data_IF_274754019976
#
_entry.id   IF_274754019976
#
_cell.length_a   1.000
_cell.length_b   1.000
_cell.length_c   1.000
_cell.angle_alpha   90.00
_cell.angle_beta   90.00
_cell.angle_gamma   90.00
#
_symmetry.space_group_name_H-M   'P 1'
#
loop_
_entity.id
_entity.type
_entity.pdbx_description
1 polymer ?
#
# COMPACT_ATOMS: atom_id res chain seq x y z
N UNK A 1 -24.48 10.26 19.21
CA UNK A 1 -23.42 9.29 19.13
C UNK A 1 -23.77 8.34 17.75
N UNK A 2 -22.46 8.22 16.93
CA UNK A 2 -22.18 7.12 15.98
C UNK A 2 -20.65 7.23 15.90
N UNK A 3 -19.88 6.78 15.89
CA UNK A 3 -18.33 6.93 16.06
C UNK A 3 -17.32 5.43 15.87
N UNK A 4 -18.44 4.53 16.15
CA UNK A 4 -17.66 3.03 16.44
C UNK A 4 -18.06 1.91 15.63
N UNK A 5 -17.62 2.27 13.89
CA UNK A 5 -17.64 1.49 13.08
C UNK A 5 -16.57 1.59 11.91
N UNK A 6 -15.88 2.42 12.15
CA UNK A 6 -14.85 3.11 10.50
C UNK A 6 -13.96 2.43 10.17
N UNK A 7 -13.14 1.82 10.74
CA UNK A 7 -12.13 0.91 10.07
C UNK A 7 -12.21 -0.11 9.02
N UNK A 8 -13.56 -0.72 9.22
CA UNK A 8 -13.68 -2.68 8.71
C UNK A 8 -14.53 -1.80 7.30
N UNK A 9 -15.79 -0.83 7.55
CA UNK A 9 -16.02 0.28 6.35
C UNK A 9 -15.32 0.75 5.36
N UNK A 10 -13.75 1.39 5.74
CA UNK A 10 -12.99 2.54 5.01
C UNK A 10 -12.01 1.01 4.04
N UNK A 11 -11.68 -0.24 5.04
CA UNK A 11 -10.69 -1.01 3.97
C UNK A 11 -11.33 -1.68 2.95
N UNK A 12 -12.76 -2.06 3.59
CA UNK A 12 -13.89 -2.60 2.63
C UNK A 12 -14.12 -1.58 1.41
N UNK A 13 -14.13 -0.20 1.52
CA UNK A 13 -14.02 0.62 0.45
C UNK A 13 -12.64 0.45 -0.46
N UNK A 14 -11.61 0.68 0.28
CA UNK A 14 -10.53 0.50 -0.39
C UNK A 14 -9.96 -0.74 -1.53
N UNK A 15 -10.49 -1.69 -0.65
CA UNK A 15 -10.51 -3.08 -1.22
C UNK A 15 -11.34 -3.19 -2.89
N UNK A 16 -13.12 -2.23 -2.66
CA UNK A 16 -13.80 -2.73 -3.63
C UNK A 16 -13.38 -1.40 -4.93
N UNK A 17 -12.55 -0.42 -4.68
CA UNK A 17 -12.32 0.48 -5.50
C UNK A 17 -11.00 -0.46 -6.14
N UNK A 18 -9.81 -0.89 -5.44
CA UNK A 18 -9.14 -1.64 -6.04
C UNK A 18 -9.17 -2.77 -6.58
N UNK A 19 -10.16 -3.20 -6.62
CA UNK A 19 -11.03 -4.24 -7.25
C UNK A 19 -11.39 -4.15 -8.64
N UNK A 20 -12.12 -2.72 -8.45
CA UNK A 20 -12.52 -2.36 -9.79
C UNK A 20 -11.94 -1.85 -10.84
N UNK A 21 -10.65 -1.35 -10.08
CA UNK A 21 -9.62 -0.49 -10.85
C UNK A 21 -8.72 -1.30 -11.62
N UNK A 22 -8.64 -2.81 -11.30
CA UNK A 22 -8.27 -3.94 -11.95
C UNK A 22 -9.26 -4.83 -12.77
N UNK A 23 -10.08 -4.44 -12.29
CA UNK A 23 -11.40 -4.80 -13.73
C UNK A 23 -11.44 -4.17 -14.72
N UNK A 24 -11.42 -3.18 -14.49
CA UNK A 24 -11.41 -2.07 -15.68
C UNK A 24 -9.99 -1.88 -16.82
N UNK A 25 -8.74 -2.41 -16.42
CA UNK A 25 -7.37 -2.41 -16.66
C UNK A 25 -6.93 -1.39 -17.13
N UNK A 26 -7.97 0.02 -17.22
CA UNK A 26 -7.12 0.94 -17.83
C UNK A 26 -5.97 1.95 -15.73
N UNK A 27 -4.48 1.90 -16.73
CA UNK A 27 -3.63 3.07 -16.06
C UNK A 27 -3.73 2.17 -14.44
N UNK A 28 -3.50 0.68 -14.59
CA UNK A 28 -4.19 0.59 -12.85
C UNK A 28 -3.01 0.74 -11.78
N UNK A 29 -1.69 0.92 -12.28
CA UNK A 29 -0.86 2.03 -11.72
C UNK A 29 -1.26 3.06 -11.36
N UNK A 30 -1.72 3.51 -11.49
CA UNK A 30 -1.87 5.30 -11.35
C UNK A 30 -3.30 5.10 -10.43
N UNK A 31 -4.46 4.59 -10.65
CA UNK A 31 -5.61 4.01 -10.17
C UNK A 31 -5.61 3.44 -8.67
N UNK A 32 -4.39 2.58 -8.75
CA UNK A 32 -4.24 2.01 -7.34
C UNK A 32 -2.82 2.99 -6.75
N UNK A 33 -2.43 3.94 -7.45
CA UNK A 33 -1.39 4.44 -6.30
C UNK A 33 -2.90 5.89 -5.89
N UNK A 34 -3.77 6.30 -6.44
CA UNK A 34 -4.07 7.30 -6.13
C UNK A 34 -5.27 7.11 -4.93
N UNK A 35 -5.68 5.68 -5.18
CA UNK A 35 -6.43 5.13 -3.86
C UNK A 35 -5.75 4.85 -2.51
N UNK A 36 -4.59 4.46 -2.79
CA UNK A 36 -3.54 3.98 -1.74
C UNK A 36 -3.19 5.12 -0.91
N UNK A 37 -2.78 6.42 -1.97
CA UNK A 37 -2.49 7.88 -1.32
C UNK A 37 -3.79 8.41 -0.77
N UNK A 38 -4.96 8.56 -1.55
CA UNK A 38 -5.89 8.57 -0.93
C UNK A 38 -6.47 8.01 0.64
N UNK A 39 -6.43 6.90 0.71
CA UNK A 39 -6.63 6.25 1.97
C UNK A 39 -5.64 6.86 3.01
N UNK A 40 -4.29 6.83 3.03
CA UNK A 40 -3.27 6.34 3.72
C UNK A 40 -3.12 7.74 4.15
N UNK A 41 -3.72 9.19 3.17
CA UNK A 41 -3.90 10.47 3.84
C UNK A 41 -5.29 10.84 5.12
N UNK A 42 -6.33 9.91 4.81
CA UNK A 42 -7.59 10.27 5.59
C UNK A 42 -7.05 9.92 7.16
N UNK A 43 -5.96 9.45 7.21
CA UNK A 43 -5.94 9.21 8.83
C UNK A 43 -4.18 9.22 9.58
N UNK A 44 -3.99 9.00 10.74
CA UNK A 44 -2.55 9.13 10.98
C UNK A 44 -2.43 8.39 10.58
N UNK A 45 -0.63 8.25 9.68
CA UNK A 45 0.37 7.37 9.74
C UNK A 45 0.93 6.86 10.66
N UNK A 46 0.25 5.28 10.95
CA UNK A 46 0.89 4.38 11.73
C UNK A 46 0.81 3.01 11.09
N UNK A 47 1.66 2.33 11.42
CA UNK A 47 2.52 0.70 10.86
C UNK A 47 1.44 0.50 10.72
N UNK A 48 0.18 0.27 11.44
CA UNK A 48 -1.19 -0.91 11.47
C UNK A 48 -1.96 -0.33 10.61
N UNK A 49 -2.45 0.79 10.55
CA UNK A 49 -3.25 0.97 8.98
C UNK A 49 -2.87 1.09 7.92
N UNK A 50 -1.54 1.28 8.26
CA UNK A 50 -0.76 1.44 6.56
C UNK A 50 -0.61 -0.15 6.21
N UNK A 51 -0.70 -0.76 6.84
CA UNK A 51 -0.77 -2.79 6.98
C UNK A 51 -2.61 -2.81 6.15
N UNK A 52 -3.66 -2.45 6.87
CA UNK A 52 -4.77 -2.36 6.49
C UNK A 52 -5.08 -1.92 4.89
N UNK A 53 -4.67 -0.94 4.50
CA UNK A 53 -4.78 0.02 3.41
C UNK A 53 -3.73 -0.94 2.46
N UNK A 54 -2.75 -1.11 2.45
CA UNK A 54 -1.80 -2.30 1.21
C UNK A 54 -2.56 -3.68 1.69
N UNK A 55 -3.14 -4.17 2.35
CA UNK A 55 -3.70 -5.06 2.34
C UNK A 55 -4.81 -5.20 1.46
N UNK A 56 -5.95 -4.05 2.01
CA UNK A 56 -6.93 -3.99 1.43
C UNK A 56 -7.28 -3.85 -0.16
N UNK A 57 -6.27 -2.72 -0.70
CA UNK A 57 -5.80 -2.60 -2.12
C UNK A 57 -5.48 -3.90 -3.12
N UNK A 58 -4.50 -4.90 -2.26
CA UNK A 58 -3.69 -5.98 -2.80
C UNK A 58 -4.58 -6.89 -2.71
N UNK A 59 -5.58 -7.12 -1.61
CA UNK A 59 -6.75 -8.20 -1.71
C UNK A 59 -7.60 -7.98 -3.10
N UNK A 60 -8.48 -6.70 -3.16
CA UNK A 60 -9.11 -6.04 -4.06
C UNK A 60 -8.62 -6.45 -5.57
N UNK A 61 -7.31 -5.96 -5.36
CA UNK A 61 -6.38 -6.15 -7.33
C UNK A 61 -6.46 -7.55 -7.40
N UNK A 62 -6.05 -8.45 -6.49
CA UNK A 62 -5.62 -9.95 -6.66
C UNK A 62 -7.64 -10.49 -6.96
N UNK A 63 -8.56 -9.99 -6.30
CA UNK A 63 -9.51 -10.52 -6.60
C UNK A 63 -10.34 -10.29 -7.94
N UNK A 64 -9.96 -8.53 -8.73
CA UNK A 64 -9.84 -8.21 -9.49
C UNK A 64 -9.38 -8.67 -10.82
N UNK A 65 -8.39 -8.62 -11.05
CA UNK A 65 -7.41 -9.45 -11.64
C UNK A 65 -7.92 -11.50 -12.03
N UNK A 66 -8.09 -11.64 -11.15
CA UNK A 66 -8.62 -13.34 -11.03
C UNK A 66 -9.69 -13.56 -11.83
N UNK A 67 -10.21 -12.20 -11.98
CA UNK A 67 -12.28 -12.36 -12.75
C UNK A 67 -11.84 -12.38 -14.51
N UNK A 68 -10.25 -12.19 -14.85
CA UNK A 68 -10.56 -12.23 -16.31
C UNK A 68 -8.76 -13.24 -17.19
N UNK A 69 -8.63 -14.19 -16.12
CA UNK A 69 -7.92 -14.60 -16.22
C UNK A 69 -6.25 -14.65 -17.14
N UNK A 70 -6.65 -13.98 -18.43
CA UNK A 70 -5.77 -13.60 -18.89
C UNK A 70 -4.40 -12.40 -19.34
N UNK A 71 -4.34 -11.78 -17.90
CA UNK A 71 -3.82 -10.57 -17.74
C UNK A 71 -2.99 -10.59 -16.17
N UNK A 72 -3.53 -11.81 -14.91
CA UNK A 72 -3.27 -11.34 -14.03
C UNK A 72 -2.02 -11.23 -13.28
N UNK A 73 -0.70 -11.34 -13.99
CA UNK A 73 0.56 -10.70 -13.98
C UNK A 73 0.76 -9.29 -14.36
N UNK A 74 0.52 -8.64 -15.62
CA UNK A 74 0.81 -7.79 -15.79
C UNK A 74 -0.50 -6.68 -14.47
N UNK A 75 -1.52 -6.75 -14.44
CA UNK A 75 -2.86 -6.41 -13.60
C UNK A 75 -1.88 -6.28 -12.29
N UNK A 76 -0.97 -7.19 -11.56
CA UNK A 76 -0.56 -7.51 -10.32
C UNK A 76 0.64 -6.91 -10.28
N UNK A 77 1.64 -6.74 -11.39
CA UNK A 77 2.86 -5.96 -11.52
C UNK A 77 2.55 -4.61 -11.75
N UNK A 78 1.69 -3.84 -12.62
CA UNK A 78 1.09 -2.14 -12.42
C UNK A 78 0.61 -1.85 -10.55
N UNK A 79 -0.27 -3.40 -10.22
CA UNK A 79 -0.77 -2.80 -8.85
C UNK A 79 0.55 -2.51 -7.88
N UNK A 80 1.27 -3.48 -7.98
CA UNK A 80 2.44 -3.14 -6.57
C UNK A 80 3.40 -2.06 -7.37
N UNK A 81 3.45 -1.61 -8.53
CA UNK A 81 4.14 -0.48 -8.66
C UNK A 81 3.10 0.88 -8.47
N UNK A 82 2.10 0.92 -8.30
CA UNK A 82 1.12 1.58 -8.00
C UNK A 82 1.01 1.92 -6.02
N UNK A 83 0.97 0.98 -5.70
CA UNK A 83 1.41 0.80 -4.19
C UNK A 83 2.98 1.54 -3.70
N UNK A 84 3.70 0.92 -4.80
CA UNK A 84 5.07 1.65 -4.38
C UNK A 84 5.53 2.84 -4.76
N UNK A 85 4.96 3.68 -5.62
CA UNK A 85 4.77 5.00 -6.06
C UNK A 85 4.27 5.94 -4.72
N UNK A 86 2.98 5.11 -4.11
CA UNK A 86 2.22 6.06 -3.44
C UNK A 86 2.74 5.40 -1.88
N UNK A 87 3.37 4.85 -1.55
CA UNK A 87 4.31 4.59 -0.59
C UNK A 87 6.00 5.95 -0.56
N UNK A 88 6.40 5.89 -1.22
CA UNK A 88 7.31 6.55 -1.91
C UNK A 88 7.25 8.04 -1.69
N UNK A 89 6.16 8.34 -2.26
CA UNK A 89 5.30 9.76 -2.03
C UNK A 89 4.65 10.09 -0.33
N UNK A 90 4.08 9.46 -0.04
CA UNK A 90 4.45 8.76 1.53
C UNK A 90 4.89 9.87 2.06
N UNK A 91 6.50 8.64 2.07
CA UNK A 91 7.66 8.78 2.80
C UNK A 91 8.20 10.04 2.71
N UNK A 92 8.33 10.42 1.43
CA UNK A 92 8.45 11.25 1.14
C UNK A 92 7.83 13.47 1.91
N UNK A 93 6.83 13.27 1.82
CA UNK A 93 5.40 13.87 2.59
C UNK A 93 5.97 14.13 3.86
N UNK A 94 5.97 12.85 4.27
CA UNK A 94 6.02 12.50 5.90
C UNK A 94 7.88 13.35 6.45
N UNK A 95 8.51 12.72 5.72
CA UNK A 95 10.22 13.26 5.65
C UNK A 95 9.86 14.94 5.64
N UNK A 96 9.69 15.57 4.85
CA UNK A 96 9.54 16.90 4.55
C UNK A 96 8.33 17.70 6.04
N UNK A 97 7.71 16.65 5.91
CA UNK A 97 6.90 17.30 7.27
C UNK A 97 7.30 17.23 8.95
N UNK A 98 8.26 16.44 9.10
CA UNK A 98 9.03 16.15 10.24
C UNK A 98 9.96 17.32 10.24
N UNK A 99 10.97 17.39 8.62
CA UNK A 99 12.35 18.15 8.82
C UNK A 99 11.69 20.01 8.75
N UNK A 100 9.85 20.22 8.49
CA UNK A 100 9.44 21.68 8.83
C UNK A 100 8.99 21.50 10.55
N UNK A 101 8.91 20.61 10.56
CA UNK A 101 8.02 20.31 12.44
C UNK A 101 9.77 20.89 13.54
N UNK A 102 11.07 20.15 12.70
CA UNK A 102 12.32 20.34 13.45
C UNK A 102 12.60 21.93 13.47
N UNK A 103 12.50 22.52 11.86
CA UNK A 103 12.47 23.78 11.92
C UNK A 103 11.79 25.15 12.96
N UNK A 104 10.74 25.05 13.01
CA UNK A 104 9.61 25.57 14.04
C UNK A 104 9.61 25.15 15.22
N UNK A 105 9.78 24.31 15.64
CA UNK A 105 10.02 24.17 17.17
C UNK A 105 11.01 23.89 18.53
N UNK A 106 11.55 24.31 19.11
CA UNK A 106 12.51 24.26 19.69
C UNK A 106 13.29 22.93 20.96
N UNK A 107 11.32 22.21 21.20
CA UNK A 107 11.60 21.82 22.26
C UNK A 107 10.58 20.03 21.50
N UNK A 108 10.92 20.14 20.44
CA UNK A 108 10.65 18.67 20.01
C UNK A 108 11.26 17.47 20.61
N UNK A 109 10.77 16.20 21.31
CA UNK A 109 11.24 14.83 21.84
C UNK A 109 11.94 14.44 20.67
N UNK A 110 13.06 14.37 21.22
CA UNK A 110 14.17 13.25 20.01
C UNK A 110 13.65 12.11 19.43
N UNK A 111 13.02 11.40 20.91
CA UNK A 111 12.61 10.27 20.65
C UNK A 111 11.33 9.83 19.65
N UNK A 112 10.11 11.10 19.40
CA UNK A 112 9.26 10.59 19.04
C UNK A 112 9.74 10.97 17.62
N UNK A 113 10.49 12.19 17.24
CA UNK A 113 11.15 12.01 16.20
C UNK A 113 11.97 10.75 15.22
N UNK A 114 12.61 10.38 16.10
CA UNK A 114 13.57 9.44 16.13
C UNK A 114 12.46 8.05 15.36
N UNK A 115 11.29 7.98 15.81
CA UNK A 115 10.19 7.05 16.22
C UNK A 115 9.55 6.98 14.65
N UNK A 116 9.12 8.40 14.46
CA UNK A 116 8.63 9.24 12.71
C UNK A 116 9.22 8.67 11.73
N UNK A 117 10.89 8.96 11.58
CA UNK A 117 11.84 7.98 11.25
C UNK A 117 11.45 6.86 10.42
N UNK A 118 11.84 6.07 11.97
CA UNK A 118 11.58 4.98 11.64
C UNK A 118 10.36 4.22 10.96
N UNK A 119 9.57 4.89 11.36
CA UNK A 119 8.48 4.48 10.89
C UNK A 119 8.25 4.10 9.10
N UNK A 120 8.44 5.52 9.07
CA UNK A 120 8.97 5.70 7.23
C UNK A 120 9.93 4.78 7.08
N UNK A 121 10.88 4.44 7.00
CA UNK A 121 11.87 3.33 7.22
C UNK A 121 11.40 2.07 6.79
N UNK A 122 10.39 2.27 7.38
CA UNK A 122 10.10 0.48 7.65
C UNK A 122 8.39 -0.25 6.85
N UNK A 123 7.98 1.11 6.07
CA UNK A 123 7.22 1.18 5.03
C UNK A 123 7.40 -0.36 3.80
N UNK A 124 8.61 0.14 3.43
CA UNK A 124 9.01 -0.76 2.54
C UNK A 124 9.02 -2.53 2.71
N UNK A 125 9.46 -2.79 3.86
CA UNK A 125 8.92 -3.85 4.56
C UNK A 125 7.95 -4.36 5.22
N UNK A 126 7.27 -3.43 5.36
CA UNK A 126 5.70 -3.52 5.64
C UNK A 126 4.99 -3.75 4.39
N UNK A 127 4.89 -3.44 3.45
CA UNK A 127 4.78 -3.70 2.24
C UNK A 127 5.28 -4.68 1.59
N UNK A 128 6.01 -5.28 1.43
CA UNK A 128 6.72 -6.47 0.95
C UNK A 128 6.22 -7.67 2.37
N UNK A 129 5.65 -7.89 3.30
CA UNK A 129 5.49 -8.71 4.32
C UNK A 129 3.68 -8.59 4.02
N UNK A 130 3.05 -7.58 3.75
CA UNK A 130 1.38 -7.35 3.38
C UNK A 130 1.53 -8.64 1.81
N UNK A 131 2.34 -8.32 1.24
CA UNK A 131 1.48 -8.58 -0.49
C UNK A 131 2.45 -10.33 -0.32
N UNK A 132 3.63 -10.82 0.82
CA UNK A 132 3.21 -12.24 0.90
C UNK A 132 2.30 -12.38 1.73
N UNK A 133 1.69 -11.94 2.31
CA UNK A 133 0.66 -12.28 3.26
C UNK A 133 -0.83 -12.38 2.37
N UNK A 134 -0.97 -11.81 1.14
CA UNK A 134 -1.73 -11.46 0.22
C UNK A 134 -1.74 -12.56 -0.59
N UNK A 135 -0.29 -12.72 -1.15
CA UNK A 135 -0.07 -13.86 -1.98
C UNK A 135 -0.66 -15.43 -0.93
N UNK A 136 -0.48 -15.70 0.12
CA UNK A 136 -0.87 -16.97 0.71
C UNK A 136 -2.15 -17.13 0.87
N UNK A 137 -3.22 -16.24 0.82
CA UNK A 137 -4.81 -15.77 1.07
C UNK A 137 -5.49 -15.97 -0.52
N UNK A 138 -4.33 -15.39 -1.70
CA UNK A 138 -4.68 -16.14 -3.01
C UNK A 138 -5.18 -17.16 -3.50
N UNK A 139 -5.65 -17.33 -5.14
CA UNK A 139 -6.03 -18.40 -5.23
C UNK A 139 -4.19 -18.68 -5.82
N UNK A 140 -4.21 -20.32 -6.15
CA UNK A 140 -2.73 -20.58 -6.35
C UNK A 140 -2.04 -20.12 -7.97
N UNK A 141 -2.85 -19.04 -8.46
CA UNK A 141 -2.69 -18.52 -9.99
C UNK A 141 -1.58 -16.84 -9.21
N UNK A 142 -2.37 -16.34 -8.61
CA UNK A 142 -2.55 -15.16 -7.79
C UNK A 142 -1.42 -15.55 -6.84
N UNK A 143 -1.04 -16.07 -6.12
CA UNK A 143 0.21 -16.53 -5.33
C UNK A 143 1.68 -16.90 -5.66
N UNK A 144 1.26 -17.73 -7.07
CA UNK A 144 2.90 -18.07 -7.86
C UNK A 144 3.04 -16.73 -8.76
N UNK A 145 2.18 -16.06 -9.13
CA UNK A 145 2.28 -14.95 -9.71
C UNK A 145 2.49 -13.72 -8.46
N UNK A 146 2.47 -13.78 -7.32
CA UNK A 146 3.09 -12.65 -6.29
C UNK A 146 4.42 -13.24 -5.78
N UNK A 147 4.50 -14.08 -5.78
CA UNK A 147 5.79 -15.00 -5.35
C UNK A 147 6.59 -14.83 -6.31
N UNK A 148 6.64 -14.90 -7.56
CA UNK A 148 7.66 -14.52 -8.95
C UNK A 148 7.83 -13.04 -9.28
N UNK A 149 6.83 -12.63 -8.65
CA UNK A 149 7.29 -10.83 -8.58
C UNK A 149 7.92 -10.11 -7.51
N UNK A 150 7.43 -10.87 -6.71
CA UNK A 150 8.73 -10.67 -5.46
C UNK A 150 9.78 -11.09 -4.99
N UNK A 151 10.14 -12.63 -5.64
CA UNK A 151 11.14 -12.95 -6.10
C UNK A 151 12.27 -11.94 -7.02
N UNK A 152 11.11 -11.95 -8.32
CA UNK A 152 12.07 -10.77 -9.09
C UNK A 152 12.23 -9.53 -8.28
N UNK A 153 11.84 -9.02 -8.08
CA UNK A 153 12.20 -7.33 -7.25
C UNK A 153 13.13 -7.56 -6.05
N UNK A 154 12.97 -8.64 -5.28
CA UNK A 154 14.36 -8.96 -4.72
C UNK A 154 15.56 -9.05 -5.47
N UNK A 155 15.92 -9.87 -6.14
CA UNK A 155 17.08 -10.34 -6.86
C UNK A 155 17.52 -9.25 -7.61
N UNK A 156 16.34 -8.51 -8.54
CA UNK A 156 17.01 -7.67 -9.86
C UNK A 156 16.50 -5.91 -9.60
N UNK A 157 15.79 -5.74 -8.47
CA UNK A 157 15.49 -4.45 -8.05
C UNK A 157 13.74 -4.12 -8.75
N UNK A 158 13.34 -2.98 -8.64
CA UNK A 158 11.79 -2.61 -9.13
C UNK A 158 12.40 -2.20 -10.80
N UNK A 159 12.65 -2.74 -11.39
CA UNK A 159 12.71 -2.12 -13.50
C UNK A 159 11.58 -2.24 -13.42
#
# INVERSE_FOLDING_TARGET
>A
MSEENQPETEFEQVQAEAQKAAEEKVAIADEVRDITLKALSEGKLDGARIKGVIKAVMEGVSIGAAKKDTEVKSTLKEALTGVDEALAKTAEASKLAIEEAMGRVKDYNKEDLDKAIKDVKELEDTFVDTVKTVSKSGSTLVKDTLDDLITHAKNTGTE
#
